data_IF_177263692349
#
_entry.id   IF_177263692349
#
_cell.length_a   1.000
_cell.length_b   1.000
_cell.length_c   1.000
_cell.angle_alpha   90.00
_cell.angle_beta   90.00
_cell.angle_gamma   90.00
#
_symmetry.space_group_name_H-M   'P 1'
#
loop_
_entity.id
_entity.type
_entity.pdbx_description
1 polymer ?
#
# COMPACT_ATOMS: atom_id res chain seq x y z
N UNK A 1 18.73 13.33 -46.86
CA UNK A 1 18.11 12.24 -47.00
C UNK A 1 17.21 11.96 -45.65
N UNK A 2 17.57 12.30 -44.49
CA UNK A 2 17.26 11.94 -43.26
C UNK A 2 15.81 12.82 -42.87
N UNK A 3 15.80 14.20 -43.53
CA UNK A 3 14.79 14.88 -42.94
C UNK A 3 13.58 14.70 -44.34
N UNK A 4 13.42 14.25 -44.98
CA UNK A 4 12.70 14.08 -45.99
C UNK A 4 11.51 12.78 -45.51
N UNK A 5 12.45 11.63 -45.19
CA UNK A 5 12.03 10.10 -44.71
C UNK A 5 11.30 10.66 -43.49
N UNK A 6 11.61 11.71 -42.50
CA UNK A 6 10.82 11.99 -41.32
C UNK A 6 9.49 12.96 -41.56
N UNK A 7 9.58 13.84 -42.48
CA UNK A 7 8.57 14.80 -43.44
C UNK A 7 7.36 13.54 -43.81
N UNK A 8 7.88 12.62 -44.66
CA UNK A 8 7.06 11.23 -45.13
C UNK A 8 6.44 11.15 -44.18
N UNK A 9 7.04 10.44 -43.25
CA UNK A 9 6.77 9.59 -41.98
C UNK A 9 5.59 10.55 -41.12
N UNK A 10 5.83 11.62 -41.24
CA UNK A 10 4.70 12.57 -40.49
C UNK A 10 3.73 12.91 -41.22
N UNK A 11 3.90 12.89 -42.57
CA UNK A 11 2.56 12.72 -43.34
C UNK A 11 1.83 11.51 -43.32
N UNK A 12 2.27 10.37 -42.92
CA UNK A 12 1.33 9.18 -42.92
C UNK A 12 0.46 9.64 -41.65
N UNK A 13 1.33 9.48 -41.17
CA UNK A 13 0.65 9.56 -39.62
C UNK A 13 -0.67 10.73 -39.89
N UNK A 14 -0.23 11.87 -40.59
CA UNK A 14 -1.27 12.90 -40.52
C UNK A 14 -2.22 12.41 -41.27
N UNK A 15 -2.02 11.40 -42.19
CA UNK A 15 -3.04 10.74 -43.74
C UNK A 15 -3.84 9.75 -42.63
N UNK A 16 -3.50 8.76 -41.38
CA UNK A 16 -4.28 8.07 -40.76
C UNK A 16 -5.06 8.91 -40.06
N UNK A 17 -6.61 8.91 -40.64
CA UNK A 17 -7.71 9.17 -39.76
C UNK A 17 -8.18 7.78 -39.81
N UNK A 18 -8.26 7.50 -38.48
CA UNK A 18 -8.59 6.13 -38.12
C UNK A 18 -9.88 5.96 -38.60
N UNK A 19 -11.21 4.96 -39.55
CA UNK A 19 -12.29 5.11 -40.15
C UNK A 19 -12.95 4.93 -38.22
N UNK A 20 -14.08 5.74 -38.31
CA UNK A 20 -14.30 5.30 -37.21
C UNK A 20 -15.04 4.65 -36.42
N UNK A 21 -15.21 3.42 -37.90
CA UNK A 21 -14.93 2.16 -37.23
C UNK A 21 -14.15 1.31 -36.76
N UNK A 22 -12.86 1.98 -36.77
CA UNK A 22 -11.85 0.96 -36.07
C UNK A 22 -11.50 1.54 -35.09
N UNK A 23 -12.02 3.15 -34.63
CA UNK A 23 -12.28 3.44 -33.27
C UNK A 23 -13.09 3.13 -32.55
N UNK A 24 -14.29 3.06 -32.81
CA UNK A 24 -15.60 2.14 -32.20
C UNK A 24 -15.02 0.51 -31.72
N UNK A 25 -14.37 -0.35 -32.85
CA UNK A 25 -13.63 -1.67 -32.74
C UNK A 25 -12.91 -1.84 -31.29
N UNK A 26 -11.69 -0.55 -31.06
CA UNK A 26 -10.49 -0.15 -30.38
C UNK A 26 -11.37 0.03 -28.69
N UNK A 27 -12.56 0.83 -28.70
CA UNK A 27 -12.93 1.74 -27.58
C UNK A 27 -14.00 0.27 -26.92
N UNK A 28 -14.32 -0.49 -27.79
CA UNK A 28 -15.31 -1.13 -27.55
C UNK A 28 -13.90 -2.63 -26.86
N UNK A 29 -13.07 -2.98 -27.14
CA UNK A 29 -11.98 -3.82 -26.65
C UNK A 29 -11.77 -3.17 -25.42
N UNK A 30 -11.66 -2.09 -25.23
CA UNK A 30 -11.18 -1.39 -23.94
C UNK A 30 -11.88 -1.46 -23.13
N UNK A 31 -13.63 -0.90 -23.41
CA UNK A 31 -14.59 -1.45 -22.62
C UNK A 31 -14.57 -2.60 -21.68
N UNK A 32 -14.61 -3.48 -22.87
CA UNK A 32 -14.57 -5.04 -22.50
C UNK A 32 -13.55 -5.09 -21.23
N UNK A 33 -12.27 -4.67 -21.85
CA UNK A 33 -11.45 -5.06 -20.75
C UNK A 33 -11.19 -3.90 -19.51
N UNK A 34 -12.09 -2.86 -19.16
CA UNK A 34 -12.39 -2.34 -17.84
C UNK A 34 -13.26 -3.44 -17.60
N UNK A 35 -14.10 -3.82 -17.97
CA UNK A 35 -15.50 -4.59 -17.72
C UNK A 35 -14.63 -5.97 -16.41
N UNK A 36 -13.87 -6.57 -17.66
CA UNK A 36 -13.39 -7.70 -16.97
C UNK A 36 -12.27 -7.34 -16.01
N UNK A 37 -11.77 -6.15 -16.04
CA UNK A 37 -10.96 -5.62 -14.84
C UNK A 37 -11.86 -5.31 -13.79
N UNK A 38 -12.66 -5.00 -13.42
CA UNK A 38 -13.83 -4.25 -12.27
C UNK A 38 -14.03 -5.84 -11.89
N UNK A 39 -14.47 -6.84 -12.29
CA UNK A 39 -15.05 -7.84 -12.40
C UNK A 39 -13.64 -8.53 -11.42
N UNK A 40 -12.71 -8.58 -11.80
CA UNK A 40 -11.82 -9.02 -11.58
C UNK A 40 -11.35 -8.88 -9.50
N UNK A 41 -11.34 -7.38 -9.95
CA UNK A 41 -11.41 -6.51 -8.22
C UNK A 41 -12.52 -6.78 -7.73
N UNK A 42 -13.56 -7.00 -8.07
CA UNK A 42 -14.62 -7.02 -7.32
C UNK A 42 -14.59 -8.51 -6.72
N UNK A 43 -14.04 -9.87 -7.62
CA UNK A 43 -13.95 -10.93 -7.19
C UNK A 43 -13.00 -11.00 -6.29
N UNK A 44 -11.28 -10.67 -6.18
CA UNK A 44 -10.23 -10.02 -5.57
C UNK A 44 -11.14 -9.77 -4.21
N UNK A 45 -12.17 -8.75 -3.82
CA UNK A 45 -12.28 -7.91 -2.77
C UNK A 45 -13.34 -8.92 -1.98
N UNK A 46 -14.20 -9.54 -3.10
CA UNK A 46 -14.59 -11.24 -1.85
C UNK A 46 -13.90 -12.15 -1.36
N UNK A 47 -13.21 -12.10 -1.98
CA UNK A 47 -11.88 -13.37 -1.63
C UNK A 47 -11.44 -12.89 -0.07
N UNK A 48 -10.87 -11.64 -0.57
CA UNK A 48 -9.88 -11.23 0.80
C UNK A 48 -11.14 -11.06 2.05
N UNK A 49 -12.36 -10.28 1.79
CA UNK A 49 -12.96 -10.11 2.74
C UNK A 49 -13.46 -11.49 3.31
N UNK A 50 -13.70 -12.44 3.36
CA UNK A 50 -13.69 -13.68 3.25
C UNK A 50 -12.67 -14.39 4.11
N UNK A 51 -11.10 -14.01 3.44
CA UNK A 51 -9.92 -14.64 4.40
C UNK A 51 -9.51 -14.14 5.57
N UNK A 52 -9.64 -12.65 4.91
CA UNK A 52 -8.57 -11.83 6.37
C UNK A 52 -9.95 -11.41 7.29
N UNK A 53 -10.99 -10.93 6.72
CA UNK A 53 -11.86 -10.28 7.83
C UNK A 53 -11.88 -11.32 9.52
N UNK A 54 -11.98 -12.07 8.94
CA UNK A 54 -12.40 -12.96 10.46
C UNK A 54 -10.98 -13.34 11.37
N UNK A 55 -9.86 -13.05 10.46
CA UNK A 55 -8.80 -12.97 11.28
C UNK A 55 -8.42 -11.34 11.76
N UNK A 56 -8.81 -10.67 11.19
CA UNK A 56 -8.93 -9.20 11.74
C UNK A 56 -9.97 -9.00 13.32
N UNK A 57 -10.77 -9.55 12.86
CA UNK A 57 -12.01 -9.56 14.47
C UNK A 57 -10.86 -10.07 15.24
N UNK A 58 -10.08 -11.31 15.18
CA UNK A 58 -10.14 -12.27 16.17
C UNK A 58 -8.56 -11.46 16.96
N UNK A 59 -7.82 -10.79 16.26
CA UNK A 59 -6.79 -9.37 16.03
C UNK A 59 -7.33 -8.71 17.18
N UNK A 60 -8.45 -8.11 16.62
CA UNK A 60 -8.80 -6.79 17.48
C UNK A 60 -9.65 -7.32 18.51
N UNK A 61 -10.47 -8.08 19.11
CA UNK A 61 -10.52 -9.32 19.89
C UNK A 61 -9.44 -9.43 20.82
N UNK A 62 -8.46 -10.09 20.88
CA UNK A 62 -7.01 -10.07 21.51
C UNK A 62 -6.35 -8.94 22.05
N UNK A 63 -6.47 -7.83 20.43
CA UNK A 63 -5.71 -6.34 21.19
C UNK A 63 -6.54 -5.34 22.38
N UNK A 64 -8.16 -5.78 22.29
CA UNK A 64 -8.68 -5.62 23.44
C UNK A 64 -8.90 -6.15 25.07
N UNK A 65 -8.88 -6.89 24.42
CA UNK A 65 -8.38 -7.88 25.81
C UNK A 65 -7.17 -7.30 26.35
N UNK A 66 -6.28 -7.38 25.61
CA UNK A 66 -4.87 -6.81 26.17
C UNK A 66 -4.86 -5.67 26.92
N UNK A 67 -5.32 -4.34 26.00
CA UNK A 67 -5.55 -3.36 26.40
C UNK A 67 -6.09 -2.84 27.98
N UNK A 68 -7.57 -3.38 27.98
CA UNK A 68 -8.18 -3.55 29.53
C UNK A 68 -7.13 -4.46 30.43
N UNK A 69 -6.80 -5.26 29.97
CA UNK A 69 -5.93 -6.27 30.93
C UNK A 69 -4.70 -5.13 31.68
N UNK A 70 -3.98 -4.90 31.11
CA UNK A 70 -2.74 -3.74 31.02
C UNK A 70 -3.33 -2.55 31.72
N UNK A 71 -4.64 -2.18 31.15
CA UNK A 71 -4.98 -0.74 31.85
C UNK A 71 -5.48 -0.83 32.95
N UNK A 72 -6.13 -1.59 33.94
CA UNK A 72 -6.82 -2.49 34.80
C UNK A 72 -5.48 -2.33 36.16
N UNK A 73 -4.36 -2.99 34.92
CA UNK A 73 -3.08 -3.26 35.91
C UNK A 73 -2.09 -2.15 36.23
N UNK A 74 -2.25 -1.02 34.79
CA UNK A 74 -1.86 0.28 35.75
C UNK A 74 -2.20 1.11 36.59
N UNK A 75 -3.55 0.91 36.35
CA UNK A 75 -4.65 2.10 37.50
C UNK A 75 -4.51 1.01 38.69
N UNK A 76 -4.59 0.41 38.93
CA UNK A 76 -4.28 -0.72 40.16
C UNK A 76 -3.02 -0.55 40.84
N UNK A 77 -1.70 -0.25 39.92
CA UNK A 77 -0.29 0.72 40.16
C UNK A 77 -0.48 2.17 40.21
N UNK A 78 -1.60 2.63 40.20
CA UNK A 78 -1.90 4.18 40.74
C UNK A 78 -1.03 5.25 39.28
N UNK A 79 -1.20 4.68 38.15
CA UNK A 79 -1.21 5.24 37.18
C UNK A 79 -2.57 5.87 36.72
N UNK A 80 -2.74 7.36 36.03
CA UNK A 80 -3.92 7.38 35.54
C UNK A 80 -4.15 7.23 33.90
N UNK A 81 -5.37 7.29 34.24
CA UNK A 81 -5.73 6.29 32.56
C UNK A 81 -4.99 7.41 31.51
N UNK A 82 -5.31 8.83 31.66
CA UNK A 82 -4.93 9.25 30.36
C UNK A 82 -2.82 9.28 30.38
N UNK A 83 -2.39 9.01 31.20
CA UNK A 83 -0.77 8.68 30.83
C UNK A 83 -0.71 7.32 30.14
N UNK A 84 -1.79 6.40 30.84
CA UNK A 84 -1.62 4.92 29.94
C UNK A 84 -1.87 5.07 28.41
N UNK A 85 -3.26 5.75 27.95
CA UNK A 85 -3.25 6.33 26.71
C UNK A 85 -2.54 6.73 26.25
N UNK A 86 -1.77 7.68 26.45
CA UNK A 86 -0.52 8.79 26.09
C UNK A 86 0.39 7.65 25.99
N UNK A 87 0.50 6.35 26.62
CA UNK A 87 2.08 5.39 26.73
C UNK A 87 1.90 4.19 25.17
N UNK A 88 0.19 4.04 25.16
CA UNK A 88 0.06 3.18 23.79
C UNK A 88 0.00 4.01 22.79
N UNK A 89 0.02 5.43 22.81
CA UNK A 89 -0.24 6.12 21.70
C UNK A 89 1.12 6.63 21.16
N UNK A 90 2.17 6.53 22.30
CA UNK A 90 3.37 7.07 21.72
C UNK A 90 4.29 5.43 21.35
N UNK A 91 3.90 4.59 21.73
CA UNK A 91 4.61 3.22 21.71
C UNK A 91 4.19 3.07 19.60
N UNK A 92 2.57 3.26 19.69
CA UNK A 92 2.19 3.26 18.11
C UNK A 92 2.91 3.74 17.42
N UNK A 93 2.96 5.23 17.96
CA UNK A 93 3.71 5.91 16.63
C UNK A 93 5.39 5.94 16.51
N UNK A 94 5.44 5.26 17.70
CA UNK A 94 7.25 5.10 17.49
C UNK A 94 6.98 3.73 16.94
N UNK A 95 6.20 3.21 16.91
CA UNK A 95 6.51 2.01 15.58
C UNK A 95 6.00 2.60 14.24
N UNK A 96 5.12 3.46 13.86
CA UNK A 96 5.05 3.53 13.07
C UNK A 96 6.05 4.44 11.77
N UNK A 97 6.88 4.75 12.87
CA UNK A 97 8.01 5.70 12.22
C UNK A 97 9.07 4.63 12.20
N UNK A 98 9.14 3.48 12.19
CA UNK A 98 9.83 2.40 12.16
C UNK A 98 10.68 2.03 13.42
N UNK A 99 10.46 2.59 14.88
CA UNK A 99 11.37 2.60 15.79
C UNK A 99 10.48 1.46 16.68
N UNK A 100 11.17 0.57 16.28
CA UNK A 100 10.75 -0.67 17.42
C UNK A 100 12.12 -0.80 18.32
N UNK A 101 12.03 -1.23 19.29
CA UNK A 101 13.16 -1.50 20.14
C UNK A 101 12.47 -2.53 21.38
N UNK A 102 12.88 -3.80 21.15
CA UNK A 102 12.51 -5.03 21.98
C UNK A 102 13.60 -4.81 23.06
N UNK A 103 13.39 -4.65 24.35
CA UNK A 103 14.00 -4.53 25.61
C UNK A 103 15.25 -3.44 25.44
N UNK A 104 16.40 -3.39 26.41
CA UNK A 104 17.39 -2.84 26.52
C UNK A 104 18.80 -3.22 25.56
N UNK A 105 18.05 -3.02 24.41
CA UNK A 105 19.37 -3.53 23.54
C UNK A 105 19.41 -2.01 22.46
N UNK A 106 20.89 -1.73 22.12
CA UNK A 106 21.04 -0.70 21.06
C UNK A 106 20.67 -1.20 19.35
N UNK A 107 19.34 -0.54 19.58
CA UNK A 107 18.86 -0.82 17.68
C UNK A 107 19.55 -0.51 16.95
N UNK A 108 19.95 -0.86 15.71
CA UNK A 108 20.90 -0.27 14.71
C UNK A 108 19.82 0.42 14.15
N UNK A 109 20.40 1.40 13.45
CA UNK A 109 19.55 2.63 12.69
C UNK A 109 18.81 2.51 11.61
N UNK A 110 17.83 2.62 11.44
CA UNK A 110 17.45 2.06 9.93
C UNK A 110 17.96 2.75 8.76
N UNK A 111 18.51 3.89 8.65
CA UNK A 111 19.19 4.82 8.04
C UNK A 111 20.92 4.36 7.71
N UNK A 112 21.32 3.17 8.14
CA UNK A 112 22.77 3.03 7.89
C UNK A 112 23.41 2.73 6.34
N UNK A 113 24.25 3.12 5.84
CA UNK A 113 24.59 3.10 4.46
C UNK A 113 23.80 2.21 3.80
N UNK A 114 24.02 0.58 3.93
CA UNK A 114 23.51 -0.54 3.39
C UNK A 114 22.03 -0.78 3.45
N UNK A 115 21.28 -0.23 4.32
CA UNK A 115 19.83 -0.20 4.91
C UNK A 115 19.15 0.71 3.47
N UNK A 116 20.00 2.18 3.79
CA UNK A 116 19.32 3.25 2.82
C UNK A 116 19.96 2.97 1.24
N UNK A 117 20.96 2.50 0.87
CA UNK A 117 21.28 1.61 -0.23
C UNK A 117 19.99 0.78 -1.23
N UNK A 118 19.99 -0.26 0.09
CA UNK A 118 19.04 -1.38 -0.41
C UNK A 118 17.26 -0.39 -0.47
N UNK A 119 17.15 0.33 -0.08
CA UNK A 119 15.83 1.44 -0.41
C UNK A 119 16.09 1.66 -1.33
N UNK A 120 17.27 2.45 -1.85
CA UNK A 120 17.11 2.97 -2.76
C UNK A 120 17.03 2.10 -4.29
N UNK A 121 17.50 1.13 -4.28
CA UNK A 121 17.66 -0.85 -5.14
C UNK A 121 15.66 -0.46 -5.09
N UNK A 122 14.82 -0.97 -3.66
CA UNK A 122 13.69 -0.85 -4.03
C UNK A 122 12.80 0.14 -4.90
N UNK A 123 13.42 1.32 -4.65
CA UNK A 123 12.62 2.27 -5.55
C UNK A 123 12.55 2.28 -7.18
N UNK A 124 14.05 1.73 -7.67
CA UNK A 124 14.21 1.50 -8.89
C UNK A 124 13.75 0.38 -9.48
N UNK A 125 13.82 -0.44 -9.12
CA UNK A 125 12.87 -1.91 -9.35
C UNK A 125 11.29 -1.97 -8.91
N UNK A 126 10.60 -1.20 -8.20
CA UNK A 126 9.27 -0.89 -8.29
C UNK A 126 8.56 -2.14 -7.60
N UNK A 127 9.25 -2.28 -7.01
CA UNK A 127 8.38 -3.39 -5.69
C UNK A 127 7.91 -2.96 -4.10
#
# INVERSE_FOLDING_TARGET
MGLEMLQLQNKMVGQLHPSSFQMQETNARLGVGLLAMFFYLLVGAIVFVRIEAPREALELEAYIEFRDYWTQRMVRAGFDEDEIDRLFANVRDAALNGIWVEKNVTNELNWSFGQAFFFSGTLISTV
#
